data_IF_863181524629
#
_entry.id   IF_863181524629
#
_cell.length_a   1.000
_cell.length_b   1.000
_cell.length_c   1.000
_cell.angle_alpha   90.00
_cell.angle_beta   90.00
_cell.angle_gamma   90.00
#
_symmetry.space_group_name_H-M   'P 1'
#
loop_
_entity.id
_entity.type
_entity.pdbx_description
1 polymer ?
#
# COMPACT_ATOMS: atom_id res chain seq x y z
N UNK A 1 -10.37 -69.65 -12.71
CA UNK A 1 -10.77 -69.01 -11.77
C UNK A 1 -10.64 -68.12 -10.82
N UNK A 2 -11.35 -66.88 -11.13
CA UNK A 2 -11.30 -65.77 -10.28
C UNK A 2 -11.69 -65.36 -9.20
N UNK A 3 -10.82 -66.02 -7.93
CA UNK A 3 -11.57 -65.02 -7.11
C UNK A 3 -11.39 -63.67 -6.71
N UNK A 4 -12.20 -63.38 -6.32
CA UNK A 4 -12.86 -61.93 -5.58
C UNK A 4 -12.44 -60.84 -4.85
N UNK A 5 -11.87 -60.30 -4.71
CA UNK A 5 -11.23 -59.41 -3.97
C UNK A 5 -12.00 -57.85 -3.50
N UNK A 6 -13.05 -58.33 -3.03
CA UNK A 6 -13.99 -57.35 -2.57
C UNK A 6 -14.27 -57.48 -1.00
N UNK A 7 -13.48 -57.51 0.35
CA UNK A 7 -13.35 -57.70 1.23
C UNK A 7 -12.28 -56.95 2.10
N UNK A 8 -10.90 -56.55 1.10
CA UNK A 8 -9.85 -55.38 1.76
C UNK A 8 -10.43 -54.01 1.80
N UNK A 9 -11.66 -53.54 1.08
CA UNK A 9 -11.39 -52.18 0.37
C UNK A 9 -12.07 -51.93 2.28
N UNK A 10 -13.32 -52.68 2.60
CA UNK A 10 -14.21 -52.34 4.08
C UNK A 10 -12.90 -52.11 5.35
N UNK A 11 -12.01 -53.15 5.20
CA UNK A 11 -11.52 -53.05 6.26
C UNK A 11 -10.16 -51.41 6.56
N UNK A 12 -10.46 -51.08 5.64
CA UNK A 12 -9.26 -49.63 5.81
C UNK A 12 -10.08 -49.01 5.91
N UNK A 13 -11.16 -48.68 5.00
CA UNK A 13 -11.94 -47.68 5.42
C UNK A 13 -13.07 -47.42 7.00
N UNK A 14 -12.85 -48.52 7.45
CA UNK A 14 -13.40 -48.99 8.76
C UNK A 14 -12.05 -48.53 9.99
N UNK A 15 -10.64 -48.71 9.62
CA UNK A 15 -9.55 -48.74 10.65
C UNK A 15 -9.20 -47.42 10.61
N UNK A 16 -9.60 -46.42 9.17
CA UNK A 16 -9.42 -44.80 9.05
C UNK A 16 -10.34 -44.38 9.60
N UNK A 17 -11.59 -44.94 9.89
CA UNK A 17 -13.01 -44.08 10.33
C UNK A 17 -12.73 -44.78 12.15
N UNK A 18 -12.20 -45.67 12.60
CA UNK A 18 -11.57 -46.00 14.06
C UNK A 18 -10.77 -45.00 14.26
N UNK A 19 -9.89 -44.94 13.25
CA UNK A 19 -8.58 -44.18 13.67
C UNK A 19 -8.91 -42.10 14.12
N UNK A 20 -10.15 -41.92 12.71
CA UNK A 20 -10.84 -40.41 12.98
C UNK A 20 -11.53 -40.46 14.28
N UNK A 21 -12.31 -41.76 14.56
CA UNK A 21 -13.18 -41.66 16.03
C UNK A 21 -12.59 -41.76 17.08
N UNK A 22 -11.19 -42.14 17.19
CA UNK A 22 -10.36 -41.97 18.15
C UNK A 22 -9.83 -40.43 18.33
N UNK A 23 -9.31 -40.02 17.28
CA UNK A 23 -8.37 -38.96 17.32
C UNK A 23 -9.57 -37.70 16.78
N UNK A 24 -10.60 -37.72 17.30
CA UNK A 24 -11.52 -36.48 16.25
C UNK A 24 -11.01 -34.95 16.51
N UNK A 25 -10.54 -34.94 18.19
CA UNK A 25 -10.15 -33.48 19.34
C UNK A 25 -9.08 -33.26 18.60
N UNK A 26 -7.77 -34.03 18.10
CA UNK A 26 -6.60 -33.61 17.64
C UNK A 26 -6.62 -33.34 16.30
N UNK A 27 -7.49 -34.05 15.43
CA UNK A 27 -7.78 -33.81 14.22
C UNK A 27 -8.78 -32.25 13.81
N UNK A 28 -9.65 -32.19 14.69
CA UNK A 28 -10.28 -30.85 15.05
C UNK A 28 -9.67 -29.74 15.10
N UNK A 29 -8.45 -30.14 16.29
CA UNK A 29 -7.66 -28.77 16.52
C UNK A 29 -6.69 -29.07 15.35
N UNK A 30 -5.92 -29.98 14.40
CA UNK A 30 -5.43 -29.83 13.71
C UNK A 30 -5.58 -28.99 12.19
N UNK A 31 -6.99 -28.94 12.00
CA UNK A 31 -7.71 -28.33 11.06
C UNK A 31 -8.01 -26.75 11.09
N UNK A 32 -8.65 -26.29 12.44
CA UNK A 32 -9.02 -25.28 13.15
C UNK A 32 -6.95 -24.44 12.93
N UNK A 33 -6.12 -25.13 13.47
CA UNK A 33 -4.01 -24.63 13.11
C UNK A 33 -4.05 -23.96 11.84
N UNK A 34 -4.79 -25.83 11.08
CA UNK A 34 -4.27 -25.32 9.59
C UNK A 34 -4.37 -23.55 9.13
N UNK A 35 -5.31 -22.59 9.21
CA UNK A 35 -5.29 -21.55 8.83
C UNK A 35 -4.62 -20.18 9.41
N UNK A 36 -4.15 -20.36 10.44
CA UNK A 36 -3.19 -19.92 11.28
C UNK A 36 -1.98 -19.74 10.98
N UNK A 37 -1.46 -21.35 10.50
CA UNK A 37 -0.18 -21.71 10.12
C UNK A 37 -0.34 -20.96 8.91
N UNK A 38 -0.88 -21.20 8.01
CA UNK A 38 -0.82 -20.67 7.10
C UNK A 38 -0.27 -19.26 6.69
N UNK A 39 -1.65 -18.29 7.59
CA UNK A 39 -1.37 -16.88 8.35
C UNK A 39 -0.17 -17.12 8.28
N UNK A 40 0.32 -17.55 9.14
CA UNK A 40 2.22 -17.62 9.80
C UNK A 40 3.43 -17.52 8.35
N UNK A 41 2.90 -18.36 7.67
CA UNK A 41 3.98 -18.89 6.74
C UNK A 41 4.16 -17.37 5.53
N UNK A 42 2.49 -17.61 5.39
CA UNK A 42 2.53 -15.98 4.32
C UNK A 42 2.87 -14.62 4.61
N UNK A 43 2.68 -14.36 6.07
CA UNK A 43 3.51 -13.20 7.31
C UNK A 43 5.05 -13.46 7.05
N UNK A 44 5.42 -15.11 7.21
CA UNK A 44 6.82 -14.92 6.97
C UNK A 44 7.42 -14.63 5.80
N UNK A 45 7.04 -15.31 4.55
CA UNK A 45 7.20 -14.66 3.39
C UNK A 45 7.09 -13.35 3.29
N UNK A 46 6.15 -12.91 3.49
CA UNK A 46 5.60 -11.15 2.89
C UNK A 46 6.95 -10.43 4.03
N UNK A 47 7.53 -11.08 5.51
CA UNK A 47 8.74 -10.64 6.02
C UNK A 47 10.20 -10.59 5.62
N UNK A 48 10.09 -12.07 4.46
CA UNK A 48 11.45 -11.84 4.14
C UNK A 48 11.61 -10.78 2.86
N UNK A 49 10.62 -10.46 2.25
CA UNK A 49 10.43 -9.60 1.19
C UNK A 49 10.70 -7.97 1.62
N UNK A 50 9.97 -7.78 2.93
CA UNK A 50 9.90 -6.49 3.77
C UNK A 50 11.70 -6.41 3.97
N UNK A 51 11.95 -7.35 4.53
CA UNK A 51 13.14 -7.36 5.27
C UNK A 51 14.17 -6.63 4.31
N UNK A 52 14.38 -6.59 2.71
CA UNK A 52 15.09 -6.14 2.04
C UNK A 52 14.93 -4.69 1.73
N UNK A 53 13.21 -4.06 1.79
CA UNK A 53 12.94 -3.04 2.02
C UNK A 53 12.84 -2.12 3.40
N UNK A 54 13.19 -2.80 4.47
CA UNK A 54 12.92 -2.21 5.62
C UNK A 54 14.36 -1.43 5.89
N UNK A 55 15.67 -1.86 5.36
CA UNK A 55 16.64 -1.31 5.84
C UNK A 55 16.58 -0.29 4.77
N UNK A 56 16.05 0.17 3.58
CA UNK A 56 16.02 1.00 3.01
C UNK A 56 14.98 2.14 4.11
N UNK A 57 14.34 1.99 4.58
CA UNK A 57 13.10 2.28 5.46
C UNK A 57 13.73 2.69 6.92
N UNK A 58 14.43 2.17 7.11
CA UNK A 58 15.40 2.38 8.77
C UNK A 58 16.53 3.29 8.50
N UNK A 59 16.71 3.36 7.30
CA UNK A 59 17.86 4.79 7.27
C UNK A 59 16.97 5.91 6.52
N UNK A 60 15.72 5.87 6.23
CA UNK A 60 14.63 6.81 6.04
C UNK A 60 14.07 7.43 7.30
N UNK A 61 13.75 6.27 8.62
CA UNK A 61 13.56 6.23 9.71
C UNK A 61 14.35 7.22 10.62
N UNK A 62 15.66 6.50 10.34
CA UNK A 62 16.75 7.48 10.98
C UNK A 62 17.12 8.40 10.68
N UNK A 63 17.02 9.42 9.50
CA UNK A 63 16.47 10.64 9.20
C UNK A 63 14.87 11.06 9.41
N UNK A 64 14.57 10.28 9.64
CA UNK A 64 12.61 10.93 9.90
C UNK A 64 12.65 11.25 11.59
N UNK A 65 13.28 10.32 12.50
CA UNK A 65 13.21 10.40 13.92
C UNK A 65 13.91 11.96 14.11
N UNK A 66 14.36 12.63 13.73
CA UNK A 66 15.18 13.99 13.52
C UNK A 66 13.71 15.12 12.90
N UNK A 67 12.90 14.04 11.94
CA UNK A 67 11.74 14.99 11.61
C UNK A 67 10.74 15.11 12.69
N UNK A 68 10.58 14.65 13.47
CA UNK A 68 9.61 14.16 14.46
C UNK A 68 8.59 15.32 14.84
N UNK A 69 8.84 16.13 14.55
CA UNK A 69 7.71 17.56 14.59
C UNK A 69 7.76 17.94 12.99
N UNK A 70 6.47 16.97 11.92
CA UNK A 70 6.00 17.15 11.20
C UNK A 70 4.85 17.90 11.57
N UNK A 71 5.36 19.16 11.29
CA UNK A 71 4.44 20.26 11.85
C UNK A 71 3.53 20.41 10.91
N UNK A 72 1.67 19.76 11.35
CA UNK A 72 0.82 19.74 10.25
C UNK A 72 0.36 21.62 10.55
N UNK A 73 1.46 21.77 9.06
CA UNK A 73 0.98 23.07 8.66
C UNK A 73 -0.14 23.34 8.18
N UNK A 74 -1.45 23.55 9.14
CA UNK A 74 -2.46 24.27 9.09
C UNK A 74 -2.72 25.51 7.59
N UNK A 75 -2.87 24.78 6.32
CA UNK A 75 -3.38 25.78 5.37
C UNK A 75 -2.37 27.21 5.22
N UNK A 76 -1.37 26.32 4.65
CA UNK A 76 -0.27 27.55 4.61
C UNK A 76 -0.55 28.53 3.67
N UNK A 77 -0.17 29.50 3.95
CA UNK A 77 -0.63 30.98 3.67
C UNK A 77 -1.04 30.76 2.04
N UNK A 78 -1.81 30.79 0.89
CA UNK A 78 -1.82 31.23 -0.79
C UNK A 78 -0.47 32.33 -1.07
N UNK A 79 0.10 33.05 -0.40
CA UNK A 79 1.19 33.48 -0.77
C UNK A 79 2.08 32.91 -0.84
N UNK A 80 2.69 31.96 0.72
CA UNK A 80 3.82 31.35 0.94
C UNK A 80 3.88 30.43 -0.08
N UNK A 81 2.52 29.69 -0.27
CA UNK A 81 2.99 28.54 -1.36
C UNK A 81 3.13 29.42 -2.72
N UNK A 82 2.23 30.32 -2.83
CA UNK A 82 2.97 30.39 -4.43
C UNK A 82 4.24 30.99 -4.78
N UNK A 83 4.81 31.72 -3.74
CA UNK A 83 5.97 32.09 -3.54
C UNK A 83 7.27 30.41 -3.74
N UNK A 84 6.42 29.81 -2.74
CA UNK A 84 7.71 28.55 -3.15
C UNK A 84 7.50 27.44 -4.51
N UNK A 85 6.39 27.59 -4.99
CA UNK A 85 6.05 27.26 -6.48
C UNK A 85 6.55 27.87 -7.57
N UNK A 86 7.24 29.44 -7.17
CA UNK A 86 7.62 29.58 -7.84
C UNK A 86 9.26 29.97 -7.98
N UNK A 87 9.58 28.91 -7.30
CA UNK A 87 10.60 29.41 -6.17
C UNK A 87 11.01 27.43 -7.17
N UNK A 88 10.36 26.82 -7.46
CA UNK A 88 10.65 25.64 -8.02
C UNK A 88 10.32 25.47 -9.50
N UNK A 89 9.72 26.35 -9.68
CA UNK A 89 9.04 26.50 -11.24
C UNK A 89 8.12 27.55 -11.86
N UNK A 90 8.04 28.21 -13.03
CA UNK A 90 7.34 28.78 -13.38
C UNK A 90 5.92 28.48 -14.62
N UNK A 91 5.96 27.46 -14.27
CA UNK A 91 4.70 26.23 -14.89
C UNK A 91 3.69 26.04 -13.83
N UNK A 92 2.41 27.07 -14.45
CA UNK A 92 1.32 27.26 -13.67
C UNK A 92 0.75 25.93 -14.20
N UNK A 93 0.84 24.62 -15.19
CA UNK A 93 0.40 23.70 -15.37
C UNK A 93 0.86 22.91 -14.08
N UNK A 94 2.25 22.67 -13.63
CA UNK A 94 2.76 21.99 -13.04
C UNK A 94 2.66 21.80 -11.15
N UNK A 95 2.51 23.18 -11.05
CA UNK A 95 1.37 23.46 -9.86
C UNK A 95 0.44 23.11 -9.75
N UNK A 96 -0.94 23.26 -10.64
CA UNK A 96 -1.83 22.78 -10.67
C UNK A 96 -2.17 20.61 -10.45
N UNK A 97 -1.00 20.16 -11.16
CA UNK A 97 -0.77 19.11 -11.87
C UNK A 97 -0.48 18.65 -10.48
N UNK A 98 0.36 19.21 -9.95
CA UNK A 98 1.06 18.56 -8.57
C UNK A 98 -0.07 19.19 -7.06
N UNK A 99 -0.80 19.94 -7.28
CA UNK A 99 -2.30 20.22 -6.12
C UNK A 99 -3.29 19.03 -6.76
N UNK A 100 -3.62 19.07 -8.13
CA UNK A 100 -4.52 17.81 -8.32
C UNK A 100 -3.94 16.39 -8.03
N UNK A 101 -2.58 16.02 -8.19
CA UNK A 101 -2.34 14.70 -7.65
C UNK A 101 -2.16 14.77 -5.79
N UNK A 102 -2.36 15.78 -4.89
CA UNK A 102 -2.15 15.82 -3.59
C UNK A 102 -3.70 16.00 -3.21
N UNK A 103 -4.37 15.82 -4.19
CA UNK A 103 -5.86 15.98 -3.86
C UNK A 103 -6.74 14.39 -4.08
N UNK A 104 -6.04 13.94 -5.38
CA UNK A 104 -6.60 12.57 -6.16
C UNK A 104 -6.01 10.93 -5.39
N UNK A 105 -4.93 11.54 -4.94
CA UNK A 105 -4.38 10.89 -3.89
C UNK A 105 -4.56 10.95 -2.44
N UNK A 106 -5.61 11.64 -2.29
CA UNK A 106 -6.44 11.71 -0.77
C UNK A 106 -5.55 12.01 0.31
N UNK A 107 -4.11 12.72 -0.30
CA UNK A 107 -2.99 12.99 0.86
C UNK A 107 -3.25 13.93 1.68
N UNK A 108 -3.98 15.25 1.40
CA UNK A 108 -4.48 16.51 1.82
C UNK A 108 -5.68 15.91 3.20
N UNK A 109 -6.53 14.92 2.68
CA UNK A 109 -7.76 14.68 3.90
C UNK A 109 -7.51 13.39 4.79
N UNK A 110 -6.32 12.46 4.78
CA UNK A 110 -6.04 11.66 5.00
C UNK A 110 -4.90 11.98 6.51
N UNK A 111 -4.08 13.12 6.68
CA UNK A 111 -3.26 13.61 7.37
C UNK A 111 -3.61 14.67 8.58
N UNK A 112 -4.85 15.20 8.32
CA UNK A 112 -5.32 16.03 9.70
C UNK A 112 -4.86 15.88 10.95
N UNK A 113 -4.61 14.43 11.40
CA UNK A 113 -4.03 14.33 12.58
C UNK A 113 -4.89 13.50 13.44
N UNK A 114 -6.56 13.31 13.37
CA UNK A 114 -7.25 13.08 14.43
C UNK A 114 -7.99 11.59 13.73
N UNK A 115 -8.44 10.33 14.87
CA UNK A 115 -8.34 9.50 14.23
C UNK A 115 -9.71 9.44 13.41
N UNK A 116 -10.43 10.66 13.63
CA UNK A 116 -11.88 10.19 12.61
C UNK A 116 -11.79 10.69 10.98
N UNK A 117 -10.38 11.09 10.70
CA UNK A 117 -9.85 11.51 9.33
C UNK A 117 -10.59 10.80 8.40
N UNK A 118 -10.42 9.09 9.00
CA UNK A 118 -10.75 7.99 8.20
C UNK A 118 -11.95 8.12 7.71
N UNK A 119 -13.14 8.54 8.23
CA UNK A 119 -14.87 9.21 7.84
C UNK A 119 -14.68 10.21 7.43
N UNK A 120 -13.94 11.09 6.60
CA UNK A 120 -14.25 12.41 5.98
C UNK A 120 -14.88 11.97 4.39
N UNK A 121 -15.65 12.35 4.38
CA UNK A 121 -15.84 11.64 2.87
C UNK A 121 -15.63 12.16 1.74
N UNK A 122 -14.73 13.31 2.26
CA UNK A 122 -13.50 14.24 1.20
C UNK A 122 -12.51 13.38 0.60
N UNK A 123 -11.84 12.38 2.03
CA UNK A 123 -10.96 11.14 1.89
C UNK A 123 -11.38 10.03 1.18
N UNK A 124 -12.18 9.73 0.50
CA UNK A 124 -12.68 8.39 0.08
C UNK A 124 -12.88 8.60 -0.94
N UNK A 125 -13.14 9.85 -2.10
CA UNK A 125 -12.90 9.74 -3.59
C UNK A 125 -11.21 10.37 -3.59
N UNK A 126 -10.82 9.06 -3.86
CA UNK A 126 -9.33 8.68 -4.36
C UNK A 126 -9.65 8.68 -5.94
N UNK A 127 -8.96 9.38 -6.68
CA UNK A 127 -9.24 9.23 -7.76
C UNK A 127 -8.23 9.03 -9.00
N UNK A 128 -7.38 7.52 -8.58
CA UNK A 128 -6.71 7.41 -9.04
C UNK A 128 -6.59 7.26 -10.85
N UNK A 129 -7.59 6.79 -11.20
CA UNK A 129 -7.85 7.26 -12.89
C UNK A 129 -7.35 8.42 -13.30
N UNK A 130 -7.59 9.36 -12.35
CA UNK A 130 -7.08 10.91 -12.91
C UNK A 130 -5.52 11.57 -12.36
N UNK A 131 -5.11 10.75 -10.89
CA UNK A 131 -3.84 10.58 -10.47
C UNK A 131 -3.05 9.84 -11.60
N UNK A 132 -3.51 8.90 -12.10
CA UNK A 132 -2.52 8.33 -13.23
C UNK A 132 -2.52 9.35 -14.13
N UNK A 133 -3.47 9.59 -14.98
CA UNK A 133 -3.77 10.06 -16.13
C UNK A 133 -2.49 11.99 -16.21
N UNK A 134 -2.85 12.18 -15.03
CA UNK A 134 -1.71 13.48 -14.77
C UNK A 134 -0.35 12.84 -15.15
N UNK A 135 -0.13 11.96 -14.35
CA UNK A 135 1.35 11.24 -13.95
C UNK A 135 1.55 11.20 -15.36
N UNK A 136 1.01 10.33 -15.90
CA UNK A 136 1.31 10.25 -17.37
C UNK A 136 1.84 11.16 -18.40
N UNK A 137 0.71 12.01 -17.85
CA UNK A 137 1.12 13.37 -18.70
C UNK A 137 2.07 14.46 -18.40
N UNK A 138 2.22 14.26 -17.82
CA UNK A 138 3.42 15.05 -16.64
C UNK A 138 4.56 14.28 -16.83
N UNK A 139 5.07 13.05 -17.68
CA UNK A 139 6.05 12.21 -17.46
C UNK A 139 7.54 12.61 -17.20
N UNK A 140 7.84 13.49 -18.23
CA UNK A 140 9.09 14.14 -18.55
C UNK A 140 9.05 15.18 -17.37
N UNK A 141 8.33 15.91 -16.59
CA UNK A 141 8.36 16.99 -15.77
C UNK A 141 8.36 16.28 -14.31
N UNK A 142 8.50 14.64 -14.25
CA UNK A 142 8.10 13.86 -12.82
C UNK A 142 9.21 14.18 -12.10
N UNK A 143 10.13 15.06 -11.93
CA UNK A 143 11.33 15.14 -11.13
C UNK A 143 10.50 16.89 -10.65
N UNK A 144 10.48 17.57 -11.01
CA UNK A 144 9.63 18.99 -10.76
C UNK A 144 8.74 18.78 -10.06
N UNK A 145 7.69 17.86 -10.11
CA UNK A 145 6.30 17.44 -10.03
C UNK A 145 6.46 17.10 -8.59
N UNK A 146 7.34 15.81 -8.71
CA UNK A 146 8.10 14.84 -7.50
C UNK A 146 8.50 16.18 -6.19
N UNK A 147 9.11 17.36 -6.74
CA UNK A 147 9.56 18.27 -5.74
C UNK A 147 8.84 19.31 -5.24
N UNK A 148 7.68 19.44 -6.04
CA UNK A 148 6.28 20.76 -5.94
C UNK A 148 5.68 19.87 -4.77
N UNK A 149 5.64 18.46 -5.06
CA UNK A 149 4.50 17.74 -4.19
C UNK A 149 4.98 17.77 -2.75
N UNK A 150 6.37 17.24 -2.63
CA UNK A 150 7.66 17.32 -1.61
C UNK A 150 7.81 18.56 -0.48
N UNK A 151 7.59 20.13 -1.36
CA UNK A 151 8.06 20.73 -1.07
C UNK A 151 6.87 21.91 -0.54
N UNK A 152 5.78 21.80 -1.58
CA UNK A 152 4.36 22.62 -1.63
C UNK A 152 3.34 22.08 -0.66
N UNK A 153 3.12 21.06 -1.47
CA UNK A 153 1.55 20.50 -1.41
C UNK A 153 1.58 19.37 -0.26
N UNK A 154 2.37 18.49 -0.09
CA UNK A 154 2.17 17.27 0.97
C UNK A 154 3.69 17.99 2.36
N UNK A 155 4.24 18.81 1.95
CA UNK A 155 5.56 19.44 3.01
C UNK A 155 5.95 18.15 3.87
N UNK A 156 6.20 17.54 3.05
CA UNK A 156 7.29 16.04 3.10
C UNK A 156 7.07 14.57 3.14
N UNK A 157 6.07 14.41 2.45
CA UNK A 157 5.64 13.24 1.34
C UNK A 157 6.54 12.89 0.24
N UNK A 158 6.67 11.70 -0.13
CA UNK A 158 7.20 11.43 -2.01
C UNK A 158 6.42 10.84 -2.22
N UNK A 159 6.11 11.80 -3.82
CA UNK A 159 4.73 11.06 -4.15
C UNK A 159 5.08 10.08 -4.79
N UNK A 160 6.51 9.11 -4.84
CA UNK A 160 6.52 7.86 -5.20
C UNK A 160 5.94 7.09 -4.36
N UNK A 161 6.05 7.54 -3.03
CA UNK A 161 6.11 6.48 -2.21
C UNK A 161 4.26 6.32 -2.03
N UNK A 162 3.58 7.86 -2.08
CA UNK A 162 2.06 7.74 -2.76
C UNK A 162 1.54 7.35 -3.43
N UNK A 163 2.44 7.35 -5.04
CA UNK A 163 1.64 6.34 -5.55
C UNK A 163 1.46 5.25 -5.53
N UNK A 164 2.75 4.59 -4.65
CA UNK A 164 3.12 3.02 -4.54
C UNK A 164 1.77 2.69 -3.69
N UNK A 165 1.55 3.19 -2.65
CA UNK A 165 0.67 3.24 -1.55
C UNK A 165 -0.47 3.03 -1.56
N UNK A 166 -0.97 4.61 -2.44
CA UNK A 166 -2.26 4.62 -2.54
C UNK A 166 -3.26 4.57 -4.08
N UNK A 167 -2.04 4.50 -5.45
CA UNK A 167 -3.12 4.17 -6.70
C UNK A 167 -2.48 2.32 -6.67
N UNK A 168 -4.24 2.27 -7.22
CA UNK A 168 -4.53 1.00 -7.26
C UNK A 168 -3.65 -0.22 -8.03
N UNK A 169 -3.52 -0.90 -8.13
CA UNK A 169 -2.86 -2.28 -8.99
C UNK A 169 -2.71 -2.27 -10.27
N UNK A 170 -3.65 -1.94 -10.93
CA UNK A 170 -4.07 -1.71 -11.95
C UNK A 170 -3.48 -1.00 -13.24
N UNK A 171 -4.05 0.62 -12.43
CA UNK A 171 -3.38 1.72 -12.53
C UNK A 171 -1.90 2.03 -12.45
N UNK A 172 -1.19 1.53 -10.95
CA UNK A 172 0.36 0.93 -11.24
C UNK A 172 0.91 0.97 -12.11
N UNK A 173 0.26 -0.60 -12.68
CA UNK A 173 0.74 -1.28 -13.57
C UNK A 173 0.69 -0.75 -15.08
N UNK A 174 -0.36 0.04 -15.41
CA UNK A 174 -0.32 0.79 -16.30
C UNK A 174 0.82 1.86 -16.30
N UNK A 175 1.17 2.81 -15.32
CA UNK A 175 1.70 4.13 -14.62
C UNK A 175 3.26 3.21 -15.04
N UNK A 176 3.63 2.03 -14.75
CA UNK A 176 5.05 1.84 -14.74
C UNK A 176 5.63 1.68 -16.21
N UNK A 177 4.44 1.38 -17.25
CA UNK A 177 4.23 1.40 -19.12
C UNK A 177 5.81 2.75 -19.20
N UNK A 178 5.05 3.95 -18.24
CA UNK A 178 5.52 5.56 -18.83
C UNK A 178 6.08 5.88 -17.97
N UNK A 179 6.61 5.55 -16.97
CA UNK A 179 7.48 5.98 -15.94
C UNK A 179 8.06 5.20 -15.16
N UNK A 180 9.33 5.42 -14.68
CA UNK A 180 10.15 4.34 -13.97
C UNK A 180 10.09 5.12 -12.65
N UNK A 181 8.96 3.99 -11.39
CA UNK A 181 8.70 4.34 -10.48
C UNK A 181 8.99 3.33 -9.54
#
# INVERSE_FOLDING_TARGET
>A
MVRSNKNNQNHAFNDAFDFIKRNYLIIAGLLIAIPYIKRYLEDQATKNIINTGDNFVKEAEAKAEVLKDIKLVENSNPLSQNQKRKAITASSALWSASSSLAHDLGVKYKDAGHWWDFMNPRGWTENDEQARKTLVYQRNNFAILEKLYYEVDTNSRSLRADILEYLDKDELTYLRKYLKI
#
